data_IF_539327467567
#
_entry.id   IF_539327467567
#
_cell.length_a   1.000
_cell.length_b   1.000
_cell.length_c   1.000
_cell.angle_alpha   90.00
_cell.angle_beta   90.00
_cell.angle_gamma   90.00
#
_symmetry.space_group_name_H-M   'P 1'
#
loop_
_entity.id
_entity.type
_entity.pdbx_description
1 polymer ?
#
# COMPACT_ATOMS: atom_id res chain seq x y z
N UNK A 1 -9.76 24.53 -11.01
CA UNK A 1 -8.85 23.90 -11.82
C UNK A 1 -7.53 23.10 -10.74
N UNK A 2 -7.65 21.36 -11.26
CA UNK A 2 -6.94 21.11 -10.16
C UNK A 2 -5.48 21.02 -10.40
N UNK A 3 -4.51 21.13 -9.90
CA UNK A 3 -3.21 21.75 -9.80
C UNK A 3 -2.62 20.73 -11.35
N UNK A 4 -1.71 20.98 -11.96
CA UNK A 4 -0.83 19.37 -12.66
C UNK A 4 -0.82 18.51 -12.43
N UNK A 5 0.15 18.74 -11.22
CA UNK A 5 0.94 18.07 -10.31
C UNK A 5 0.25 16.80 -9.68
N UNK A 6 -1.19 17.42 -8.90
CA UNK A 6 -2.09 16.28 -9.33
C UNK A 6 -2.47 15.46 -10.12
N UNK A 7 -2.77 16.12 -11.37
CA UNK A 7 -2.79 15.08 -12.83
C UNK A 7 -2.31 14.19 -13.30
N UNK A 8 -1.01 14.33 -12.49
CA UNK A 8 0.52 13.56 -13.09
C UNK A 8 0.46 12.34 -11.99
N UNK A 9 0.31 12.90 -10.61
CA UNK A 9 -0.17 11.94 -9.42
C UNK A 9 -0.46 10.51 -10.19
N UNK A 10 -1.76 11.07 -10.12
CA UNK A 10 -3.08 10.36 -10.65
C UNK A 10 -3.08 9.29 -12.10
N UNK A 11 -2.24 9.48 -13.09
CA UNK A 11 -1.94 9.43 -14.26
C UNK A 11 -1.20 8.24 -14.07
N UNK A 12 -0.12 8.72 -12.97
CA UNK A 12 1.24 7.49 -12.95
C UNK A 12 0.45 6.64 -12.01
N UNK A 13 0.04 6.82 -10.96
CA UNK A 13 -0.70 5.51 -10.20
C UNK A 13 -1.56 4.82 -11.15
N UNK A 14 -2.41 5.03 -11.75
CA UNK A 14 -3.00 4.36 -12.81
C UNK A 14 -2.05 3.70 -14.15
N UNK A 15 -1.00 4.52 -14.34
CA UNK A 15 -0.40 3.85 -15.15
C UNK A 15 0.48 2.19 -14.11
N UNK A 16 0.65 2.66 -12.74
CA UNK A 16 1.50 1.64 -11.68
C UNK A 16 0.65 0.45 -11.54
N UNK A 17 -0.71 0.18 -11.85
CA UNK A 17 -1.85 -0.10 -11.38
C UNK A 17 -1.84 -1.31 -12.78
N UNK A 18 -2.10 -0.57 -13.81
CA UNK A 18 -2.34 -1.51 -15.17
C UNK A 18 -0.85 -2.03 -15.51
N UNK A 19 0.43 -1.85 -14.87
CA UNK A 19 1.47 -2.21 -15.19
C UNK A 19 1.61 -3.48 -13.99
N UNK A 20 1.62 -3.42 -12.87
CA UNK A 20 1.02 -4.51 -11.86
C UNK A 20 0.22 -5.67 -12.11
N UNK A 21 -0.91 -5.02 -12.70
CA UNK A 21 -1.72 -6.43 -13.72
C UNK A 21 -1.31 -7.30 -14.91
N UNK A 22 -0.58 -6.43 -15.47
CA UNK A 22 -0.24 -6.79 -17.13
C UNK A 22 0.50 -8.09 -16.31
N UNK A 23 1.90 -7.53 -15.43
CA UNK A 23 3.09 -8.97 -15.11
C UNK A 23 1.86 -9.72 -14.42
N UNK A 24 1.07 -9.75 -13.55
CA UNK A 24 0.19 -10.61 -12.88
C UNK A 24 -0.18 -11.69 -13.94
N UNK A 25 -0.62 -11.28 -14.94
CA UNK A 25 -1.27 -11.72 -16.35
C UNK A 25 -0.10 -12.85 -17.01
N UNK A 26 0.70 -12.31 -17.03
CA UNK A 26 1.86 -12.42 -17.63
C UNK A 26 2.56 -13.80 -16.85
N UNK A 27 1.97 -14.37 -15.57
CA UNK A 27 2.50 -14.99 -14.72
C UNK A 27 3.64 -14.72 -13.48
N UNK A 28 4.10 -13.48 -13.49
CA UNK A 28 5.08 -12.99 -12.82
C UNK A 28 5.08 -13.03 -11.23
N UNK A 29 5.58 -14.50 -10.73
CA UNK A 29 5.68 -14.39 -9.28
C UNK A 29 6.11 -14.05 -8.42
N UNK A 30 7.27 -12.89 -9.28
CA UNK A 30 8.23 -12.02 -8.39
C UNK A 30 7.12 -11.05 -7.63
N UNK A 31 8.22 -10.17 -6.60
CA UNK A 31 7.36 -9.31 -5.70
C UNK A 31 7.12 -7.80 -6.91
N UNK A 32 7.51 -8.06 -8.15
CA UNK A 32 7.19 -6.85 -8.89
C UNK A 32 6.37 -5.99 -9.32
N UNK A 33 4.75 -6.63 -9.40
CA UNK A 33 3.44 -6.32 -9.03
C UNK A 33 2.88 -5.91 -7.75
N UNK A 34 3.69 -6.44 -6.55
CA UNK A 34 2.77 -5.74 -5.57
C UNK A 34 3.33 -4.69 -5.29
N UNK A 35 5.23 -4.55 -5.38
CA UNK A 35 5.96 -2.99 -5.40
C UNK A 35 5.30 -2.18 -6.09
N UNK A 36 4.44 -2.60 -7.72
CA UNK A 36 4.30 -1.38 -8.61
C UNK A 36 2.69 -1.15 -7.87
N UNK A 37 2.18 -2.06 -7.01
CA UNK A 37 0.64 -1.37 -5.99
C UNK A 37 1.11 -0.62 -5.33
N UNK A 38 1.97 -0.88 -4.40
CA UNK A 38 2.57 -0.38 -3.23
C UNK A 38 2.87 1.18 -3.81
N UNK A 39 3.35 1.08 -4.97
CA UNK A 39 4.06 2.47 -5.45
C UNK A 39 2.90 3.52 -6.07
N UNK A 40 1.29 3.03 -6.80
CA UNK A 40 0.28 3.37 -6.88
C UNK A 40 -0.24 3.91 -5.71
N UNK A 41 -0.41 3.24 -4.75
CA UNK A 41 -1.04 3.77 -3.05
C UNK A 41 -0.24 4.40 -2.60
N UNK A 42 1.08 4.68 -2.98
CA UNK A 42 1.42 5.96 -2.24
C UNK A 42 1.34 7.41 -2.91
N UNK A 43 1.34 7.21 -3.87
CA UNK A 43 0.81 8.46 -5.36
C UNK A 43 -0.26 8.76 -4.73
N UNK A 44 -1.47 7.86 -4.66
CA UNK A 44 -2.93 8.26 -4.44
C UNK A 44 -2.70 8.33 -3.25
N UNK A 45 -2.36 8.03 -1.95
CA UNK A 45 -2.33 8.77 -0.36
C UNK A 45 -1.18 9.92 -0.51
N UNK A 46 -0.29 10.75 -0.91
CA UNK A 46 0.05 11.73 -1.10
C UNK A 46 -0.23 12.89 -2.03
N UNK A 47 -1.49 12.26 -2.86
CA UNK A 47 -2.43 13.30 -3.42
C UNK A 47 -3.55 13.47 -3.35
N UNK A 48 -4.13 12.24 -2.26
CA UNK A 48 -5.03 12.82 -1.02
C UNK A 48 -5.07 13.72 0.60
N UNK A 49 -3.37 13.70 0.45
CA UNK A 49 -2.85 14.12 1.46
C UNK A 49 -2.87 15.98 0.80
N UNK A 50 -2.15 15.90 -0.31
CA UNK A 50 -2.48 17.01 -0.66
C UNK A 50 -3.62 18.26 -1.17
N UNK A 51 -4.67 17.46 -1.53
CA UNK A 51 -5.69 17.75 -1.51
C UNK A 51 -6.75 18.02 -0.21
N UNK A 52 -6.46 17.62 0.56
CA UNK A 52 -7.01 17.79 2.28
C UNK A 52 -6.52 19.02 2.94
N UNK A 53 -4.85 19.25 3.10
CA UNK A 53 -4.51 19.33 3.62
C UNK A 53 -3.61 21.17 2.98
N UNK A 54 -3.41 20.96 1.45
CA UNK A 54 -2.37 22.18 1.18
C UNK A 54 -1.30 21.38 1.17
N UNK A 55 -0.39 20.66 1.52
CA UNK A 55 0.58 20.33 2.04
C UNK A 55 1.11 19.23 1.01
N UNK A 56 2.20 19.30 0.91
CA UNK A 56 2.89 17.61 -0.20
C UNK A 56 3.39 16.83 1.33
N UNK A 57 3.37 15.49 0.45
CA UNK A 57 3.80 14.79 1.68
C UNK A 57 5.27 14.34 1.33
N UNK A 58 6.36 14.54 2.03
CA UNK A 58 7.46 14.71 1.67
C UNK A 58 8.54 13.27 1.83
N UNK A 59 7.74 12.51 2.53
CA UNK A 59 8.28 11.29 3.10
C UNK A 59 7.33 10.39 2.84
N UNK A 60 8.18 8.91 2.49
CA UNK A 60 7.32 7.30 2.17
C UNK A 60 6.68 6.61 2.97
N UNK A 61 6.85 7.01 4.15
CA UNK A 61 6.41 6.46 5.56
C UNK A 61 4.42 6.70 5.30
N UNK A 62 4.01 5.09 4.84
CA UNK A 62 2.32 5.54 4.65
C UNK A 62 1.64 5.71 6.30
N UNK A 63 2.03 5.32 7.42
CA UNK A 63 1.14 5.52 8.39
C UNK A 63 1.34 7.11 8.64
N UNK A 64 2.88 7.75 8.72
CA UNK A 64 3.05 9.46 8.73
C UNK A 64 1.79 10.23 7.78
N UNK A 65 1.90 9.50 6.59
CA UNK A 65 1.23 10.09 5.34
C UNK A 65 -0.57 10.43 6.20
N UNK A 66 -1.12 9.01 6.06
CA UNK A 66 -2.40 8.61 6.59
C UNK A 66 -2.38 9.63 7.58
N UNK A 67 -1.88 9.71 8.59
CA UNK A 67 -2.01 10.24 9.86
C UNK A 67 -2.09 11.47 10.04
N UNK A 68 -1.85 12.23 8.77
CA UNK A 68 -1.53 13.79 8.09
C UNK A 68 -3.06 13.78 7.87
N UNK A 69 -3.86 12.95 7.24
CA UNK A 69 -5.17 13.31 6.68
C UNK A 69 -5.90 13.98 7.82
N UNK A 70 -7.11 14.76 7.80
CA UNK A 70 -8.21 14.90 8.50
C UNK A 70 -8.79 14.02 9.02
N UNK A 71 -9.14 13.44 10.27
CA UNK A 71 -9.54 12.39 10.78
C UNK A 71 -10.84 11.67 10.06
N UNK A 72 -11.90 12.60 9.39
CA UNK A 72 -12.83 12.58 8.95
C UNK A 72 -12.63 11.52 7.50
N UNK A 73 -11.50 12.18 6.47
CA UNK A 73 -11.26 11.64 5.36
C UNK A 73 -10.46 10.28 6.10
N UNK A 74 -9.35 9.84 7.12
CA UNK A 74 -9.43 8.88 7.71
C UNK A 74 -10.48 7.71 7.59
N UNK A 75 -11.40 7.87 8.32
CA UNK A 75 -12.34 7.34 8.76
C UNK A 75 -12.88 6.96 7.61
N UNK A 76 -13.70 7.97 6.49
CA UNK A 76 -14.10 7.82 5.38
C UNK A 76 -13.13 6.56 4.74
N UNK A 77 -12.06 6.89 4.17
CA UNK A 77 -11.12 5.78 3.18
C UNK A 77 -11.18 4.36 4.37
N UNK A 78 -10.82 4.18 5.94
CA UNK A 78 -10.80 2.73 6.47
C UNK A 78 -12.31 2.20 6.16
N UNK A 79 -13.76 2.65 6.62
CA UNK A 79 -15.27 2.61 6.03
C UNK A 79 -15.24 1.70 4.56
N UNK A 80 -15.21 3.01 3.59
CA UNK A 80 -14.92 2.27 2.17
C UNK A 80 -13.95 1.07 1.62
N UNK A 81 -12.78 0.91 2.18
CA UNK A 81 -12.19 -0.16 2.53
C UNK A 81 -12.56 -1.48 3.40
N UNK A 82 -12.84 -1.27 3.96
CA UNK A 82 -13.34 -2.21 4.95
C UNK A 82 -14.82 -2.65 4.19
N UNK A 83 -15.49 -1.69 3.59
CA UNK A 83 -16.70 -2.20 2.63
C UNK A 83 -16.25 -2.69 1.52
N UNK A 84 -15.12 -2.87 1.59
CA UNK A 84 -14.66 -3.29 -0.46
C UNK A 84 -14.22 -4.90 -0.10
N UNK A 85 -13.65 -5.00 1.20
CA UNK A 85 -12.86 -6.05 1.24
C UNK A 85 -13.13 -6.99 2.50
N UNK A 86 -13.92 -6.88 3.00
CA UNK A 86 -14.78 -7.04 4.07
C UNK A 86 -14.12 -7.46 5.78
N UNK A 87 -14.11 -8.25 6.60
CA UNK A 87 -13.45 -8.15 7.62
C UNK A 87 -11.66 -8.50 7.41
N UNK A 88 -10.81 -7.58 7.55
CA UNK A 88 -9.84 -7.33 7.47
C UNK A 88 -8.69 -6.77 9.11
N UNK A 89 -7.55 -6.94 8.67
CA UNK A 89 -6.32 -6.10 9.75
C UNK A 89 -6.53 -4.66 10.25
N UNK A 90 -7.20 -4.01 8.80
CA UNK A 90 -7.78 -2.51 8.48
C UNK A 90 -8.82 -2.47 9.65
N UNK A 91 -9.40 -3.21 10.24
CA UNK A 91 -10.36 -2.83 11.06
C UNK A 91 -10.06 -2.51 12.55
N UNK A 92 -8.88 -3.60 13.34
CA UNK A 92 -8.28 -3.81 14.06
C UNK A 92 -6.94 -3.02 14.58
N UNK A 93 -6.01 -3.06 13.39
CA UNK A 93 -4.77 -2.69 13.46
C UNK A 93 -4.71 -1.83 11.67
N UNK A 94 -4.91 -0.70 11.53
CA UNK A 94 -4.58 0.14 10.18
C UNK A 94 -3.65 0.43 10.24
N UNK A 95 -2.82 0.88 11.15
CA UNK A 95 -1.33 1.57 11.56
C UNK A 95 -0.32 0.53 11.51
N UNK A 96 -0.70 -0.92 11.96
CA UNK A 96 0.50 -1.99 11.61
C UNK A 96 0.21 -2.04 9.77
N UNK A 97 -0.72 -2.52 9.59
CA UNK A 97 -0.74 -2.54 8.29
C UNK A 97 -0.31 -1.39 7.10
N UNK A 98 -0.42 -0.40 7.52
CA UNK A 98 0.53 0.84 6.84
C UNK A 98 1.76 0.66 7.02
N UNK A 99 2.37 0.25 8.26
CA UNK A 99 3.77 0.15 8.47
C UNK A 99 4.42 -0.92 7.77
N UNK A 100 3.72 -2.04 7.59
CA UNK A 100 4.12 -3.02 6.91
C UNK A 100 4.54 -2.89 5.49
N UNK A 101 2.77 -2.54 4.82
CA UNK A 101 3.07 -1.86 3.57
C UNK A 101 4.40 -0.73 3.12
N UNK A 102 4.46 0.09 3.81
CA UNK A 102 5.65 1.06 3.94
C UNK A 102 7.36 0.23 3.97
N UNK A 103 7.18 -0.45 4.71
CA UNK A 103 8.30 -1.64 5.04
C UNK A 103 8.71 -2.37 3.80
N UNK A 104 7.51 -3.11 3.39
CA UNK A 104 7.66 -3.99 2.43
C UNK A 104 8.11 -3.47 1.05
N UNK A 105 7.78 -2.31 1.14
CA UNK A 105 8.23 -1.02 -0.28
C UNK A 105 9.45 -1.29 -0.32
N UNK A 106 10.37 -1.38 0.85
CA UNK A 106 11.66 -0.85 0.85
C UNK A 106 12.89 -2.02 0.70
N UNK A 107 11.96 -3.02 1.45
CA UNK A 107 12.42 -4.15 1.81
C UNK A 107 12.57 -5.50 0.52
N UNK A 108 11.59 -5.21 -0.34
CA UNK A 108 11.03 -6.77 -1.43
C UNK A 108 11.86 -6.15 -2.58
N UNK A 109 12.58 -4.41 -2.59
CA UNK A 109 13.34 -4.42 -3.95
C UNK A 109 14.64 -5.47 -3.56
N UNK A 110 15.19 -5.89 -2.66
CA UNK A 110 16.54 -6.38 -1.81
C UNK A 110 16.48 -7.27 -1.17
N UNK A 111 15.23 -8.60 -1.52
CA UNK A 111 15.06 -9.40 -0.11
C UNK A 111 16.56 -10.07 0.44
N UNK A 112 17.59 -10.49 -0.80
CA UNK A 112 18.42 -10.73 -0.50
C UNK A 112 19.64 -10.81 0.78
N UNK A 113 19.01 -8.64 0.80
CA UNK A 113 19.82 -8.59 1.98
C UNK A 113 19.55 -8.68 3.32
N UNK A 114 18.59 -8.63 3.84
CA UNK A 114 17.84 -9.05 4.98
C UNK A 114 18.92 -10.58 5.66
N UNK A 115 18.72 -11.47 4.57
CA UNK A 115 19.86 -12.53 4.83
C UNK A 115 21.15 -12.52 3.99
N UNK A 116 21.63 -11.61 4.06
CA UNK A 116 23.05 -11.44 3.15
C UNK A 116 23.98 -11.93 4.30
N UNK A 117 23.84 -12.80 5.58
CA UNK A 117 24.41 -12.73 6.42
C UNK A 117 24.70 -14.46 6.53
N UNK A 118 23.41 -15.08 6.00
CA UNK A 118 23.32 -16.13 6.29
C UNK A 118 23.87 -17.06 5.35
N UNK A 119 24.38 -18.52 5.56
CA UNK A 119 25.05 -19.57 4.63
C UNK A 119 23.65 -20.22 4.10
N UNK A 120 23.60 -20.90 2.91
CA UNK A 120 22.71 -21.41 2.61
C UNK A 120 22.03 -22.29 3.10
N UNK A 121 22.36 -23.05 4.06
CA UNK A 121 21.86 -24.30 4.99
C UNK A 121 21.35 -23.25 6.45
N UNK A 122 21.62 -22.25 6.33
CA UNK A 122 21.25 -21.41 7.69
C UNK A 122 19.71 -20.36 6.70
N UNK A 123 19.51 -20.33 5.98
CA UNK A 123 18.46 -19.87 4.96
C UNK A 123 17.30 -20.49 4.69
N UNK A 124 17.75 -21.95 4.61
CA UNK A 124 17.00 -23.21 4.04
C UNK A 124 16.21 -23.41 5.39
N UNK A 125 16.87 -23.50 6.40
CA UNK A 125 16.34 -23.76 7.68
C UNK A 125 15.78 -22.82 8.67
N UNK A 126 15.65 -21.63 7.94
CA UNK A 126 15.34 -20.08 8.94
C UNK A 126 13.31 -20.22 8.28
N UNK A 127 13.30 -20.87 7.01
CA UNK A 127 11.78 -21.02 6.62
C UNK A 127 11.29 -22.46 7.48
N UNK A 128 11.88 -23.75 7.17
CA UNK A 128 11.81 -24.97 7.72
C UNK A 128 10.98 -24.29 9.22
N UNK A 129 12.03 -23.50 10.00
CA UNK A 129 12.09 -23.46 11.45
C UNK A 129 10.54 -22.87 11.56
N UNK A 130 10.54 -21.91 11.30
CA UNK A 130 9.46 -20.39 11.11
C UNK A 130 7.88 -21.27 11.06
N UNK A 131 7.91 -22.21 9.42
CA UNK A 131 6.64 -23.33 9.37
C UNK A 131 6.71 -24.42 11.02
N UNK A 132 7.71 -25.08 11.31
CA UNK A 132 7.07 -26.32 12.37
C UNK A 132 7.44 -25.10 13.55
N UNK A 133 7.45 -23.90 13.62
CA UNK A 133 7.02 -23.31 14.91
C UNK A 133 5.46 -22.91 14.55
N UNK A 134 4.92 -22.93 13.61
CA UNK A 134 3.39 -22.69 13.44
C UNK A 134 2.99 -21.61 12.18
N UNK A 135 4.58 -21.15 11.92
CA UNK A 135 3.83 -19.78 10.51
C UNK A 135 3.24 -18.70 11.03
N UNK A 136 3.35 -17.83 12.55
CA UNK A 136 2.63 -17.31 12.92
C UNK A 136 2.86 -15.71 12.22
N UNK A 137 2.06 -15.58 11.71
CA UNK A 137 2.21 -13.81 10.87
C UNK A 137 2.62 -12.61 11.28
N UNK A 138 2.32 -12.48 12.57
CA UNK A 138 3.25 -11.68 13.76
C UNK A 138 4.85 -11.98 13.68
N UNK A 139 5.29 -13.11 13.64
CA UNK A 139 6.76 -13.40 13.26
C UNK A 139 7.06 -13.34 11.82
N UNK A 140 6.55 -13.08 10.78
CA UNK A 140 6.67 -13.40 9.76
C UNK A 140 7.76 -11.76 9.29
N UNK A 141 9.00 -12.04 8.31
CA UNK A 141 9.78 -11.40 8.11
C UNK A 141 9.29 -9.77 7.46
N UNK A 142 8.49 -10.77 6.10
CA UNK A 142 7.52 -9.82 5.66
C UNK A 142 5.85 -10.35 5.54
N UNK A 143 5.61 -8.76 5.82
CA UNK A 143 4.07 -9.32 5.90
C UNK A 143 3.13 -8.84 4.70
N UNK A 144 2.51 -9.22 4.39
CA UNK A 144 1.48 -9.04 2.81
C UNK A 144 0.27 -8.38 3.23
N UNK A 145 0.06 -7.71 2.75
CA UNK A 145 -1.69 -7.10 3.05
C UNK A 145 -1.88 -7.05 1.35
N UNK A 146 -1.66 -7.62 0.84
CA UNK A 146 -3.00 -7.67 -0.67
C UNK A 146 -4.43 -7.01 -0.67
N UNK A 147 -5.08 -7.56 -0.02
CA UNK A 147 -6.46 -7.31 0.11
C UNK A 147 -6.82 -5.85 0.74
N UNK A 148 -6.18 -5.37 2.03
CA UNK A 148 -5.85 -4.16 2.48
C UNK A 148 -5.31 -3.10 0.93
N UNK A 149 -4.34 -3.46 0.62
CA UNK A 149 -3.82 -2.44 0.11
C UNK A 149 -4.97 -2.29 -1.11
N UNK A 150 -5.42 -3.78 -1.78
CA UNK A 150 -6.14 -3.44 -2.29
C UNK A 150 -7.69 -2.39 -2.29
N UNK A 151 -8.20 -2.52 -1.10
CA UNK A 151 -9.20 -2.05 -0.45
C UNK A 151 -8.97 -0.62 -0.20
N UNK A 152 -8.08 -0.30 0.32
CA UNK A 152 -7.03 1.33 0.63
C UNK A 152 -6.71 1.94 -0.86
N UNK A 153 -6.25 1.49 -1.67
CA UNK A 153 -5.89 1.94 -3.01
C UNK A 153 -7.35 2.64 -3.93
N UNK A 154 -8.48 1.40 -3.70
CA UNK A 154 -9.79 1.78 -4.02
C UNK A 154 -10.69 2.86 -3.01
N UNK A 155 -10.03 2.59 -2.25
CA UNK A 155 -11.05 4.16 -1.30
C UNK A 155 -10.19 5.24 -2.17
N UNK A 156 -9.22 5.46 -1.53
CA UNK A 156 -8.20 6.75 -2.36
C UNK A 156 -8.49 7.13 -3.91
N UNK A 157 -8.93 5.97 -4.69
CA UNK A 157 -9.34 6.57 -5.90
C UNK A 157 -10.72 7.14 -5.93
N UNK A 158 -11.77 6.28 -5.25
CA UNK A 158 -13.09 7.64 -5.05
C UNK A 158 -13.18 8.10 -3.75
N UNK A 159 -12.33 8.68 -3.16
CA UNK A 159 -12.31 9.84 -2.52
C UNK A 159 -11.47 11.12 -3.64
N UNK A 160 -10.45 10.22 -4.51
CA UNK A 160 -10.19 11.57 -5.16
C UNK A 160 -10.96 11.73 -6.44
N UNK A 161 -12.19 11.53 -6.81
CA UNK A 161 -13.14 10.80 -8.16
C UNK A 161 -14.17 11.85 -7.57
N UNK A 162 -14.89 11.78 -6.39
CA UNK A 162 -15.68 12.26 -5.73
C UNK A 162 -15.69 13.75 -5.74
N UNK A 163 -14.55 14.15 -5.91
CA UNK A 163 -14.32 15.60 -5.58
C UNK A 163 -13.99 16.48 -7.16
N UNK A 164 -14.24 15.61 -8.32
CA UNK A 164 -14.20 15.95 -9.87
C UNK A 164 -16.10 16.06 -9.90
N UNK A 165 -16.82 15.72 -8.94
CA UNK A 165 -18.27 15.98 -9.47
C UNK A 165 -18.82 17.63 -9.49
N UNK A 166 -19.25 18.34 -10.65
CA UNK A 166 -19.52 19.84 -10.87
C UNK A 166 -20.37 19.74 -9.41
N UNK A 167 -20.28 20.98 -8.90
CA UNK A 167 -21.36 21.61 -7.75
C UNK A 167 -22.24 21.95 -8.64
N UNK A 168 -23.87 21.00 -8.39
CA UNK A 168 -24.72 21.06 -9.25
C UNK A 168 -25.30 22.21 -9.08
N UNK A 169 -25.60 23.17 -10.13
CA UNK A 169 -26.17 24.40 -9.49
C UNK A 169 -27.91 23.96 -9.90
#
# INVERSE_FOLDING_TARGET
MTPLRHELMLQEADTRLQAADKLRQAGDESDSAYLLRLLAFELLLKAALEKATGKSGTHHRYHDLFAQLPSTVQERLLSVASERIGPSALTSDPSGVLKDLGSNFIALRYPYEKYGHMTRSEYEQAGAAWVESGAEVASADYRYHPEELFGLTFALQQHLDAAHAPLGR
#
